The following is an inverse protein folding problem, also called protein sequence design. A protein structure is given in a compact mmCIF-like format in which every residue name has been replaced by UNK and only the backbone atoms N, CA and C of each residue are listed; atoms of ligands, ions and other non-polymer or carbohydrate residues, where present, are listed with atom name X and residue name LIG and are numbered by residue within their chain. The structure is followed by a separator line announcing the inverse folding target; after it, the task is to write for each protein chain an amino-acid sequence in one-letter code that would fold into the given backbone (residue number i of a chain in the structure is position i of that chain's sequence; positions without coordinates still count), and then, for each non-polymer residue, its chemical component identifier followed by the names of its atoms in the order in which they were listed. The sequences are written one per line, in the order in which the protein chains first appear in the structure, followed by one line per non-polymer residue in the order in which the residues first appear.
data_IF_204912166413
#
_entry.id   IF_204912166413
#
_cell.length_a   1.000
_cell.length_b   1.000
_cell.length_c   1.000
_cell.angle_alpha   90.00
_cell.angle_beta   90.00
_cell.angle_gamma   90.00
#
_symmetry.space_group_name_H-M   'P 1'
#
loop_
_entity.id
_entity.type
_entity.pdbx_description
1 polymer ?
#
# COMPACT_ATOMS: atom_id res chain seq x y z
N UNK A 1 16.98 -3.65 -22.15
CA UNK A 1 16.80 -4.18 -21.09
C UNK A 1 16.36 -2.57 -20.00
N UNK A 2 16.70 -1.64 -20.24
CA UNK A 2 16.31 -0.44 -20.07
C UNK A 2 15.69 0.65 -20.65
N UNK A 3 15.74 0.65 -21.87
CA UNK A 3 14.47 0.81 -22.43
C UNK A 3 13.04 0.40 -22.59
N UNK A 4 12.96 -1.07 -22.21
CA UNK A 4 11.54 -1.95 -21.96
C UNK A 4 11.48 -1.03 -20.32
N UNK A 5 12.50 -1.10 -19.22
CA UNK A 5 11.99 -0.38 -17.88
C UNK A 5 11.71 0.69 -18.04
N UNK A 6 11.77 1.42 -18.79
CA UNK A 6 11.45 2.86 -18.54
C UNK A 6 10.20 2.75 -19.15
N UNK A 7 9.73 2.24 -20.18
CA UNK A 7 8.29 1.88 -21.05
C UNK A 7 7.19 1.14 -20.73
N UNK A 8 7.86 0.12 -19.68
CA UNK A 8 6.70 -0.87 -18.80
C UNK A 8 6.33 -1.04 -17.93
N UNK A 9 7.59 -0.58 -16.88
CA UNK A 9 7.24 -0.97 -15.37
C UNK A 9 6.88 -0.15 -14.53
N UNK A 10 6.11 1.48 -14.87
CA UNK A 10 4.94 2.41 -14.11
C UNK A 10 3.91 1.49 -14.29
N UNK A 11 3.16 0.91 -16.05
CA UNK A 11 2.31 0.29 -16.25
C UNK A 11 1.82 -1.28 -15.67
N UNK A 12 3.14 -1.78 -15.15
CA UNK A 12 2.93 -3.44 -14.69
C UNK A 12 3.25 -2.57 -13.09
N UNK A 13 3.72 -1.58 -12.49
CA UNK A 13 3.09 -1.17 -11.18
C UNK A 13 1.91 -0.79 -11.00
N UNK A 14 1.05 0.04 -11.90
CA UNK A 14 -0.31 0.34 -11.59
C UNK A 14 -1.07 -0.71 -11.81
N UNK A 15 -0.73 -1.40 -13.17
CA UNK A 15 -1.39 -2.68 -12.95
C UNK A 15 -1.91 -3.81 -11.35
N UNK A 16 -1.05 -4.16 -11.17
CA UNK A 16 -0.60 -4.50 -10.01
C UNK A 16 -1.19 -4.31 -9.13
N UNK A 17 -1.05 -3.09 -8.58
CA UNK A 17 -1.48 -1.82 -7.52
C UNK A 17 -3.03 -2.03 -7.46
N UNK A 18 -3.92 -1.60 -8.84
CA UNK A 18 -4.55 -2.04 -8.75
C UNK A 18 -5.69 -3.08 -8.65
N UNK A 19 -5.14 -4.10 -9.16
CA UNK A 19 -5.24 -5.31 -9.18
C UNK A 19 -5.56 -6.22 -8.07
N UNK A 20 -4.47 -5.98 -7.01
CA UNK A 20 -4.24 -6.33 -5.59
C UNK A 20 -4.77 -6.00 -4.68
N UNK A 21 -5.43 -3.89 -4.71
CA UNK A 21 -6.40 -3.13 -4.03
C UNK A 21 -7.65 -4.14 -4.59
N UNK A 22 -7.90 -4.38 -5.56
CA UNK A 22 -9.75 -5.02 -5.70
C UNK A 22 -9.86 -6.21 -5.43
N UNK A 23 -8.52 -6.81 -5.38
CA UNK A 23 -8.62 -8.43 -4.74
C UNK A 23 -8.78 -8.13 -3.17
N UNK A 24 -8.08 -7.17 -2.84
CA UNK A 24 -7.95 -6.74 -1.11
C UNK A 24 -9.43 -6.35 -1.05
N UNK A 25 -9.87 -5.47 -1.32
CA UNK A 25 -11.54 -5.19 -1.13
C UNK A 25 -12.48 -5.92 -1.50
N UNK A 26 -12.38 -7.13 -1.94
CA UNK A 26 -12.91 -8.14 -2.14
C UNK A 26 -13.03 -9.14 -1.09
N UNK A 27 -12.49 -9.35 -0.11
CA UNK A 27 -11.58 -9.62 0.78
C UNK A 27 -11.78 -9.15 2.13
N UNK A 28 -12.25 -7.94 2.01
CA UNK A 28 -12.45 -7.29 3.22
C UNK A 28 -13.42 -7.33 4.12
N UNK A 29 -12.74 -8.14 5.21
CA UNK A 29 -13.47 -8.36 6.40
C UNK A 29 -15.16 -7.40 6.60
N UNK A 30 -14.60 -5.96 6.61
CA UNK A 30 -15.50 -5.27 6.87
C UNK A 30 -16.02 -4.24 7.99
N UNK A 31 -16.40 -3.55 8.18
CA UNK A 31 -16.50 -2.25 8.70
C UNK A 31 -15.89 -1.15 8.51
N UNK A 32 -17.00 0.21 9.09
CA UNK A 32 -16.12 1.47 8.21
C UNK A 32 -15.90 2.32 9.41
N UNK A 33 -15.08 3.86 9.77
CA UNK A 33 -14.92 4.41 10.46
C UNK A 33 -16.78 5.02 11.23
N UNK A 34 -17.53 5.55 10.10
CA UNK A 34 -18.97 5.52 10.40
C UNK A 34 -19.61 4.45 10.98
N UNK A 35 -19.41 3.28 10.11
CA UNK A 35 -20.58 2.17 10.46
C UNK A 35 -19.52 1.06 10.99
N UNK A 36 -19.22 0.79 12.04
CA UNK A 36 -18.45 -0.71 12.62
C UNK A 36 -19.27 -1.82 12.11
N UNK A 37 -20.25 -1.97 11.50
CA UNK A 37 -20.85 -3.00 12.18
C UNK A 37 -21.47 -3.16 10.11
N UNK A 38 -20.87 -2.37 8.88
CA UNK A 38 -20.84 -3.18 7.52
C UNK A 38 -20.17 -3.91 6.95
N UNK A 39 -20.61 -4.90 6.34
CA UNK A 39 -20.32 -5.80 5.87
C UNK A 39 -19.06 -5.91 4.32
N UNK A 40 -18.20 -6.19 4.22
CA UNK A 40 -17.35 -5.92 3.14
C UNK A 40 -16.76 -4.03 2.91
N UNK A 41 -16.22 -3.90 1.66
CA UNK A 41 -15.55 -2.80 1.66
C UNK A 41 -16.42 -1.76 0.97
N UNK A 42 -16.74 -0.87 1.41
CA UNK A 42 -17.66 0.41 0.86
C UNK A 42 -16.37 1.45 0.52
N UNK A 43 -16.69 1.84 -0.94
CA UNK A 43 -15.50 2.49 -1.93
C UNK A 43 -15.56 4.01 -1.80
N UNK A 44 -16.77 4.67 -0.87
CA UNK A 44 -17.02 6.03 -0.45
C UNK A 44 -16.41 6.23 1.17
N UNK A 45 -17.56 5.21 1.98
CA UNK A 45 -16.62 5.03 3.38
C UNK A 45 -15.43 4.42 4.47
N UNK A 46 -14.53 3.86 3.12
CA UNK A 46 -13.80 3.21 3.60
C UNK A 46 -12.46 3.65 3.27
N UNK A 47 -11.20 3.68 3.76
CA UNK A 47 -10.05 4.50 3.21
C UNK A 47 -9.15 2.68 2.56
N UNK A 48 -8.21 3.44 1.69
CA UNK A 48 -8.07 2.24 0.86
C UNK A 48 -6.92 1.48 1.98
N UNK A 49 -6.05 2.31 2.74
CA UNK A 49 -5.29 1.60 3.91
C UNK A 49 -5.63 0.62 4.81
N UNK A 50 -7.47 0.85 4.91
CA UNK A 50 -8.24 -0.21 5.72
C UNK A 50 -8.16 -1.38 5.29
N UNK A 51 -7.75 -1.82 4.17
CA UNK A 51 -7.13 -3.07 3.55
C UNK A 51 -6.21 -3.66 4.20
N UNK A 52 -5.26 -3.04 4.47
CA UNK A 52 -4.18 -3.03 4.91
C UNK A 52 -4.08 -3.22 6.89
N UNK A 53 -4.96 -3.83 7.41
CA UNK A 53 -5.08 -4.12 8.73
C UNK A 53 -5.45 -5.28 8.87
N UNK A 54 -4.85 -5.74 10.00
CA UNK A 54 -5.22 -7.74 10.37
C UNK A 54 -6.36 -7.90 11.04
N UNK A 55 -6.80 -6.70 11.09
CA UNK A 55 -8.93 -7.11 11.87
C UNK A 55 -9.56 -6.13 10.63
N UNK A 56 -10.77 -6.27 10.39
CA UNK A 56 -11.10 -5.59 10.11
C UNK A 56 -11.60 -4.03 11.26
N UNK A 57 -12.27 -2.55 10.47
CA UNK A 57 -12.73 -1.90 11.92
C UNK A 57 -14.15 -3.04 12.43
N UNK A 58 -14.67 -3.80 11.90
CA UNK A 58 -15.77 -4.63 12.57
C UNK A 58 -15.19 -5.52 13.35
N UNK A 59 -13.27 -5.66 13.58
CA UNK A 59 -12.90 -6.83 14.52
C UNK A 59 -13.06 -7.87 13.70
N UNK A 60 -13.30 -8.43 13.00
CA UNK A 60 -13.14 -9.55 11.79
C UNK A 60 -12.38 -9.70 11.28
N UNK A 61 -11.36 -10.82 11.23
CA UNK A 61 -10.33 -11.82 10.76
C UNK A 61 -10.11 -10.73 9.35
N UNK A 62 -9.08 -10.05 9.25
CA UNK A 62 -8.78 -9.45 7.52
C UNK A 62 -7.86 -10.10 7.17
N UNK A 63 -7.01 -10.79 7.42
CA UNK A 63 -5.67 -11.34 6.93
C UNK A 63 -5.30 -11.76 5.34
N UNK A 64 -6.44 -12.20 4.89
CA UNK A 64 -6.49 -12.07 3.30
C UNK A 64 -6.17 -11.13 2.55
N UNK A 65 -6.93 -9.98 3.39
CA UNK A 65 -7.04 -8.61 2.64
C UNK A 65 -5.78 -7.86 2.53
N UNK A 66 -5.46 -8.31 3.95
CA UNK A 66 -3.88 -7.63 4.29
C UNK A 66 -3.03 -7.87 3.43
N UNK A 67 -2.77 -9.69 2.97
CA UNK A 67 -1.46 -9.94 2.43
C UNK A 67 -2.07 -9.60 0.94
N UNK A 68 -2.90 -9.83 -0.03
CA UNK A 68 -3.07 -8.98 -1.08
C UNK A 68 -2.54 -7.23 -1.05
N UNK A 69 -3.66 -6.72 0.13
CA UNK A 69 -3.20 -5.02 -0.11
C UNK A 69 -1.04 -5.16 0.17
N UNK A 70 -0.68 -5.74 0.85
CA UNK A 70 1.04 -5.61 1.43
C UNK A 70 1.53 -6.20 0.07
N UNK A 71 1.17 -7.24 -0.63
CA UNK A 71 1.79 -7.76 -1.81
C UNK A 71 1.63 -6.74 -2.88
N UNK A 72 0.70 -6.22 -2.79
CA UNK A 72 0.23 -4.93 -4.28
C UNK A 72 1.53 -3.99 -3.75
N UNK A 73 1.50 -3.50 -2.64
CA UNK A 73 2.00 -2.22 -2.33
C UNK A 73 3.38 -2.76 -2.50
N UNK A 74 3.90 -3.89 -1.76
CA UNK A 74 5.66 -4.19 -2.26
C UNK A 74 6.12 -4.32 -3.17
N UNK A 75 5.03 -4.95 -4.07
CA UNK A 75 5.47 -5.17 -5.53
C UNK A 75 5.14 -4.12 -6.17
N UNK A 76 4.72 -3.29 -6.11
CA UNK A 76 4.55 -1.22 -7.11
C UNK A 76 5.69 -1.34 -6.69
N UNK A 77 5.84 -0.90 -5.17
CA UNK A 77 7.28 0.32 -4.74
C UNK A 77 8.52 -0.68 -5.50
N UNK A 78 8.58 -1.86 -5.48
CA UNK A 78 10.01 -2.48 -6.14
C UNK A 78 9.84 -2.16 -7.39
N UNK A 79 8.80 -2.25 -8.26
CA UNK A 79 8.84 -1.76 -10.16
C UNK A 79 9.22 -0.52 -9.90
N UNK A 80 8.82 0.23 -8.97
CA UNK A 80 9.25 2.32 -9.42
C UNK A 80 10.31 1.87 -8.67
N UNK A 81 10.81 1.50 -7.64
CA UNK A 81 12.48 1.49 -7.17
C UNK A 81 13.07 1.07 -8.67
N UNK A 82 13.05 0.11 -9.06
CA UNK A 82 13.59 -0.30 -10.57
C UNK A 82 13.94 0.80 -11.93
N UNK A 83 12.55 1.30 -11.87
CA UNK A 83 11.87 2.49 -12.41
C UNK A 83 12.97 3.50 -12.62
N UNK A 84 13.10 4.17 -11.43
CA UNK A 84 13.42 6.05 -10.89
C UNK A 84 15.02 5.33 -10.70
N UNK A 85 16.09 4.27 -10.84
CA UNK A 85 17.05 3.67 -10.58
C UNK A 85 17.56 4.45 -12.14
N UNK A 86 16.71 3.93 -13.16
CA UNK A 86 16.92 3.71 -15.00
C UNK A 86 16.61 5.61 -15.39
N UNK A 87 15.67 6.27 -14.49
CA UNK A 87 15.50 7.33 -15.23
C UNK A 87 15.98 8.52 -15.52
N UNK A 88 16.97 8.91 -14.15
CA UNK A 88 18.30 9.87 -14.78
C UNK A 88 18.93 9.55 -16.54
N UNK A 89 18.73 8.26 -16.65
CA UNK A 89 19.60 8.24 -17.92
C UNK A 89 18.77 8.90 -19.56
N UNK A 90 17.87 8.46 -19.29
CA UNK A 90 16.88 8.87 -19.90
C UNK A 90 16.52 10.24 -20.46
N UNK A 91 17.04 11.35 -19.37
CA UNK A 91 17.28 12.70 -19.09
C UNK A 91 19.01 12.99 -19.77
N UNK A 92 19.53 12.21 -19.56
CA UNK A 92 21.10 12.18 -19.90
C UNK A 92 21.67 12.62 -18.56
N UNK A 93 21.44 12.26 -17.41
CA UNK A 93 22.28 11.81 -16.47
C UNK A 93 22.48 13.61 -15.46
N UNK A 94 20.88 14.41 -15.84
CA UNK A 94 21.28 15.42 -15.15
C UNK A 94 20.92 15.76 -13.81
N UNK A 95 22.06 16.83 -12.95
CA UNK A 95 21.69 16.63 -11.41
C UNK A 95 20.68 16.82 -10.81
N UNK A 96 19.34 17.28 -11.38
CA UNK A 96 17.87 17.71 -11.14
C UNK A 96 17.62 16.22 -11.35
N UNK A 97 17.82 15.73 -12.34
CA UNK A 97 17.17 14.01 -12.59
C UNK A 97 17.88 12.83 -11.62
N UNK A 98 19.23 13.54 -11.01
CA UNK A 98 20.03 12.19 -10.25
C UNK A 98 18.89 12.57 -8.40
N UNK A 99 18.92 13.50 -8.29
CA UNK A 99 18.43 14.60 -7.34
C UNK A 99 16.74 13.65 -7.31
N UNK A 100 15.66 14.35 -8.29
CA UNK A 100 14.42 13.42 -8.48
C UNK A 100 14.32 11.72 -8.08
N UNK A 101 15.00 11.28 -9.09
CA UNK A 101 15.28 9.55 -8.86
C UNK A 101 15.88 9.17 -7.28
N UNK A 102 16.77 9.97 -6.55
CA UNK A 102 16.94 10.01 -5.11
C UNK A 102 15.82 9.75 -4.21
N UNK A 103 15.30 10.55 -4.01
CA UNK A 103 13.71 10.83 -3.39
C UNK A 103 12.83 10.59 -3.64
N UNK A 104 12.80 10.04 -5.46
CA UNK A 104 11.81 9.30 -5.51
C UNK A 104 11.90 7.28 -4.77
N UNK A 105 12.95 6.85 -5.15
CA UNK A 105 13.72 5.78 -4.26
C UNK A 105 13.27 5.73 -2.83
N UNK A 106 13.22 6.95 -2.10
CA UNK A 106 13.23 6.70 -0.73
C UNK A 106 11.50 6.72 -0.77
N UNK A 107 10.58 7.48 -1.58
CA UNK A 107 9.54 7.58 -1.74
C UNK A 107 8.79 5.91 -1.62
N UNK A 108 9.63 5.38 -2.44
CA UNK A 108 9.03 4.08 -3.09
C UNK A 108 9.39 2.76 -2.07
N UNK A 109 10.29 3.27 -0.98
CA UNK A 109 10.66 2.16 0.10
C UNK A 109 9.72 3.00 1.03
N UNK A 110 8.97 4.12 1.07
CA UNK A 110 8.44 3.95 2.41
C UNK A 110 6.92 3.68 2.19
N UNK A 111 6.59 3.97 0.49
CA UNK A 111 5.26 3.16 0.45
C UNK A 111 5.19 1.84 0.43
N UNK A 112 6.42 0.90 0.13
CA UNK A 112 6.60 -0.43 0.66
C UNK A 112 6.50 -1.03 2.15
N UNK A 113 7.05 0.15 2.84
CA UNK A 113 6.88 -0.05 4.26
C UNK A 113 5.45 0.56 5.06
N UNK A 114 4.91 1.47 4.25
CA UNK A 114 3.58 1.43 4.60
C UNK A 114 2.73 0.18 4.41
N UNK A 115 2.83 -0.19 3.27
CA UNK A 115 1.98 -1.49 2.79
C UNK A 115 2.49 -2.87 3.77
N UNK A 116 3.38 -2.97 4.28
CA UNK A 116 3.85 -4.31 5.54
C UNK A 116 3.33 -3.50 6.56
N UNK A 117 3.43 -2.91 6.96
CA UNK A 117 2.88 -2.26 8.46
C UNK A 117 1.70 -1.84 9.04
N UNK A 118 0.85 -3.43 9.43
CA UNK A 118 -0.30 -3.18 9.65
C UNK A 118 -1.05 -2.13 10.97
N UNK A 119 -1.64 -1.14 10.02
CA UNK A 119 -2.22 -0.28 11.25
C UNK A 119 -3.02 -0.48 12.66
N UNK A 120 -2.98 -1.57 13.24
CA UNK A 120 -3.97 -2.09 13.52
C UNK A 120 -3.68 -2.83 14.94
N UNK A 121 -2.31 -3.10 14.65
CA UNK A 121 -1.75 -3.57 15.76
C UNK A 121 -1.03 -2.66 17.07
N UNK A 122 -0.99 -1.41 16.55
CA UNK A 122 0.00 -0.33 17.74
C UNK A 122 -1.69 0.14 18.80
N UNK A 123 -2.67 0.45 17.52
CA UNK A 123 -4.02 0.74 18.35
C UNK A 123 -4.28 -0.67 19.60
N UNK A 124 -3.97 -1.57 19.20
CA UNK A 124 -4.78 -2.26 20.16
C UNK A 124 -3.69 -2.57 21.40
N UNK A 125 -2.42 -2.38 20.85
CA UNK A 125 -1.68 -2.62 22.28
C UNK A 125 -1.87 -0.79 23.07
N UNK A 126 -2.36 0.15 22.73
CA UNK A 126 -3.32 1.09 23.45
C UNK A 126 -3.83 1.27 24.27
N UNK A 127 -5.13 0.00 23.72
CA UNK A 127 -6.94 -0.37 24.50
C UNK A 127 -6.10 -1.22 25.42
N UNK A 128 -5.51 -2.04 25.62
CA UNK A 128 -4.92 -3.26 26.30
C UNK A 128 -4.47 -2.68 27.29
N UNK A 129 -3.38 -1.71 27.16
CA UNK A 129 -2.92 -1.07 28.31
C UNK A 129 -3.78 -0.04 28.99
N UNK A 130 -5.14 0.59 28.42
CA UNK A 130 -5.88 1.27 29.20
C UNK A 130 -7.48 0.83 28.62
N UNK A 131 -7.93 0.50 29.34
CA UNK A 131 -9.15 -0.26 29.82
C UNK A 131 -10.27 0.72 29.74
N UNK A 132 -9.82 1.85 30.40
CA UNK A 132 -11.14 2.81 31.17
C UNK A 132 -11.32 3.75 29.68
N UNK A 133 -11.10 3.73 28.30
CA UNK A 133 -11.48 4.05 26.64
C UNK A 133 -12.84 3.45 25.90
N UNK A 134 -13.06 2.57 26.96
CA UNK A 134 -13.99 1.43 26.44
C UNK A 134 -15.72 2.18 26.68
#
# INVERSE_FOLDING_TARGET
MKNYILKYFPFYGLAVFFLCNIIAMYFYAGGSISDSESVGYDFFRNYLSQLGRTRGVNGENNLISFRFWSAGMATTGTLFIIYYMYLPTFFGIKKITILGSFFAIISSICFIMTGITPGDIILNLSYSNNPSLS
#
